data_IF_127306631742
#
_entry.id   IF_127306631742
#
_cell.length_a   1.000
_cell.length_b   1.000
_cell.length_c   1.000
_cell.angle_alpha   90.00
_cell.angle_beta   90.00
_cell.angle_gamma   90.00
#
_symmetry.space_group_name_H-M   'P 1'
#
loop_
_entity.id
_entity.type
_entity.pdbx_description
1 polymer ?
#
# COMPACT_ATOMS: atom_id res chain seq x y z
N UNK A 1 -13.52 0.19 -9.60
CA UNK A 1 -12.57 1.00 -8.61
C UNK A 1 -11.49 -0.19 -8.61
N UNK A 2 -10.00 0.33 -8.65
CA UNK A 2 -9.19 -0.69 -8.49
C UNK A 2 -8.27 -0.53 -7.50
N UNK A 3 -7.81 -2.13 -6.43
CA UNK A 3 -7.27 -2.03 -5.74
C UNK A 3 -5.76 -2.09 -5.68
N UNK A 4 -4.86 -1.20 -5.36
CA UNK A 4 -3.51 -1.55 -5.76
C UNK A 4 -2.69 -1.51 -4.01
N UNK A 5 -2.60 -3.27 -4.12
CA UNK A 5 -2.22 -3.69 -3.15
C UNK A 5 -0.09 -3.29 -3.20
N UNK A 6 0.34 -3.07 -1.87
CA UNK A 6 1.71 -2.33 -2.25
C UNK A 6 2.52 -3.13 -0.72
N UNK A 7 3.09 -3.96 -1.04
CA UNK A 7 4.05 -4.72 0.02
C UNK A 7 5.36 -3.72 0.21
N UNK A 8 5.10 -4.01 0.90
CA UNK A 8 6.49 -2.83 2.13
C UNK A 8 7.19 -3.67 2.96
N UNK A 9 8.67 -3.75 3.41
CA UNK A 9 9.14 -3.75 4.87
C UNK A 9 10.37 -2.33 4.13
N UNK A 10 10.34 -1.56 5.34
CA UNK A 10 11.46 -0.41 5.72
C UNK A 10 11.83 0.03 4.10
N UNK A 11 10.40 0.63 3.88
CA UNK A 11 10.77 1.85 2.69
C UNK A 11 10.41 3.39 2.78
N UNK A 12 10.69 3.48 3.87
CA UNK A 12 10.55 4.88 4.20
C UNK A 12 11.11 5.98 2.72
N UNK A 13 12.30 5.63 2.84
CA UNK A 13 12.58 6.63 1.43
C UNK A 13 11.87 6.25 -0.18
N UNK A 14 11.52 5.77 -0.30
CA UNK A 14 10.94 5.14 -1.40
C UNK A 14 9.46 5.00 -1.52
N UNK A 15 8.35 5.06 -0.12
CA UNK A 15 7.32 4.80 -0.41
C UNK A 15 6.76 5.89 -0.90
N UNK A 16 7.44 7.09 -0.07
CA UNK A 16 6.31 8.62 -0.43
C UNK A 16 6.54 8.75 -2.03
N UNK A 17 7.90 8.41 -2.43
CA UNK A 17 8.00 9.02 -3.65
C UNK A 17 6.92 8.14 -4.78
N UNK A 18 6.88 6.85 -4.64
CA UNK A 18 5.93 5.88 -5.30
C UNK A 18 4.36 6.48 -4.69
N UNK A 19 4.01 7.04 -3.89
CA UNK A 19 2.51 6.99 -3.60
C UNK A 19 2.26 8.74 -4.95
N UNK A 20 3.45 9.73 -4.26
CA UNK A 20 3.09 10.98 -5.29
C UNK A 20 3.22 10.50 -6.45
N UNK A 21 3.50 9.29 -7.07
CA UNK A 21 3.70 8.96 -8.67
C UNK A 21 2.21 8.70 -8.76
N UNK A 22 1.74 8.09 -7.90
CA UNK A 22 0.37 7.45 -7.90
C UNK A 22 -1.01 8.55 -8.01
N UNK A 23 -0.49 9.61 -6.68
CA UNK A 23 -1.64 10.37 -6.50
C UNK A 23 -1.47 11.21 -7.59
N UNK A 24 -0.60 11.60 -8.72
CA UNK A 24 -0.16 12.07 -9.88
C UNK A 24 -0.77 11.73 -11.02
N UNK A 25 -1.15 10.27 -10.90
CA UNK A 25 -2.33 10.02 -11.84
C UNK A 25 -3.54 10.91 -12.25
N UNK A 26 -3.71 10.61 -13.50
CA UNK A 26 -5.34 11.21 -13.87
C UNK A 26 -6.39 10.05 -13.77
N UNK A 27 -6.20 9.39 -13.67
CA UNK A 27 -7.27 8.71 -13.06
C UNK A 27 -7.37 8.33 -11.17
N UNK A 28 -8.71 8.91 -11.21
CA UNK A 28 -8.07 8.78 -9.49
C UNK A 28 -9.47 7.79 -8.90
N UNK A 29 -9.90 6.49 -9.98
CA UNK A 29 -11.00 5.34 -9.24
C UNK A 29 -10.01 4.43 -8.65
N UNK A 30 -8.99 5.04 -7.42
CA UNK A 30 -8.41 3.09 -6.59
C UNK A 30 -8.40 3.80 -5.70
N UNK A 31 -7.66 2.70 -4.90
CA UNK A 31 -7.80 2.38 -3.45
C UNK A 31 -6.54 2.41 -3.12
N UNK A 32 -5.57 2.48 -1.90
CA UNK A 32 -4.60 2.04 -1.82
C UNK A 32 -4.23 0.99 -0.85
N UNK A 33 -3.86 0.07 -0.73
CA UNK A 33 -4.01 -1.23 0.44
C UNK A 33 -2.16 -1.47 0.41
N UNK A 34 -1.75 -0.58 1.85
CA UNK A 34 -0.21 -1.23 1.86
C UNK A 34 0.03 -2.28 2.78
N UNK A 35 0.71 -3.25 2.51
CA UNK A 35 0.73 -4.48 3.20
C UNK A 35 1.94 -4.02 3.73
N UNK A 36 2.90 -4.02 5.05
CA UNK A 36 3.61 -3.33 5.26
C UNK A 36 3.78 -5.18 6.51
N UNK A 37 5.60 -5.97 6.08
CA UNK A 37 6.24 -6.51 6.60
C UNK A 37 6.27 -6.02 8.06
N UNK A 38 5.86 -5.22 9.04
CA UNK A 38 6.49 -5.11 10.01
C UNK A 38 7.51 -4.26 10.06
N UNK A 39 7.60 -3.07 9.27
CA UNK A 39 8.90 -2.26 9.28
C UNK A 39 9.26 -1.55 10.48
N UNK A 40 10.50 -1.52 10.95
CA UNK A 40 10.85 -0.91 11.87
C UNK A 40 11.21 0.84 11.67
N UNK A 41 11.21 1.36 10.30
CA UNK A 41 10.96 2.97 10.21
C UNK A 41 10.02 3.54 9.62
N UNK A 42 9.48 4.42 9.81
CA UNK A 42 8.60 5.15 8.98
C UNK A 42 7.46 5.01 7.85
N UNK A 43 7.84 3.72 7.80
CA UNK A 43 6.84 3.32 6.63
C UNK A 43 5.46 3.14 6.67
N UNK A 44 4.58 2.82 7.88
CA UNK A 44 3.67 3.35 8.08
C UNK A 44 3.06 4.36 8.36
N UNK A 45 3.91 4.65 9.27
CA UNK A 45 3.65 6.87 8.89
C UNK A 45 3.23 7.23 7.79
N UNK A 46 4.11 7.31 6.84
CA UNK A 46 4.06 7.75 5.98
C UNK A 46 2.59 6.89 4.83
N UNK A 47 2.58 5.51 5.32
CA UNK A 47 1.26 5.09 4.09
C UNK A 47 -0.23 5.59 5.05
N UNK A 48 -0.13 6.01 5.98
CA UNK A 48 -1.16 6.72 6.80
C UNK A 48 -1.07 8.29 6.41
N UNK A 49 -0.21 8.80 6.37
CA UNK A 49 -0.12 10.40 6.24
C UNK A 49 -0.74 10.30 4.27
N UNK A 50 -0.53 9.44 3.63
CA UNK A 50 -1.50 9.30 2.12
C UNK A 50 -2.55 8.76 2.21
N UNK A 51 -3.09 8.19 3.33
CA UNK A 51 -4.81 8.01 3.42
C UNK A 51 -4.72 6.12 2.84
N UNK A 52 -3.79 5.67 3.10
CA UNK A 52 -3.34 4.13 2.51
C UNK A 52 -4.35 3.34 3.92
N UNK A 53 -4.97 1.86 3.34
CA UNK A 53 -5.42 1.21 3.90
C UNK A 53 -3.99 0.42 4.36
N UNK A 54 -3.77 -0.10 5.60
CA UNK A 54 -2.62 -0.37 5.95
C UNK A 54 -3.26 -2.19 6.73
N UNK A 55 -2.16 -2.98 6.17
CA UNK A 55 -2.87 -4.48 6.55
C UNK A 55 -1.35 -5.12 6.86
N UNK A 56 -1.32 -6.32 7.59
CA UNK A 56 -0.05 -7.14 7.79
C UNK A 56 0.25 -7.67 6.72
N UNK A 57 1.65 -7.44 6.28
CA UNK A 57 2.80 -8.46 5.58
C UNK A 57 2.89 -9.55 5.79
N UNK A 58 4.40 -9.47 5.29
CA UNK A 58 5.04 -10.95 5.24
C UNK A 58 6.18 -11.27 4.01
N UNK A 59 5.93 -12.34 3.49
CA UNK A 59 6.14 -12.38 2.35
C UNK A 59 5.38 -11.96 1.29
N UNK A 60 5.77 -11.48 0.05
CA UNK A 60 4.59 -11.11 -0.49
C UNK A 60 3.14 -11.97 -0.59
N UNK A 61 3.29 -13.08 -1.28
CA UNK A 61 2.33 -14.08 -1.20
C UNK A 61 1.18 -13.29 0.36
N UNK A 62 1.78 -13.79 1.47
CA UNK A 62 1.25 -13.44 2.39
C UNK A 62 0.52 -11.60 2.41
N UNK A 63 0.90 -10.55 2.15
CA UNK A 63 0.66 -9.47 2.01
C UNK A 63 -0.42 -9.56 0.97
N UNK A 64 -0.05 -10.04 -0.01
CA UNK A 64 -1.26 -9.57 -1.20
C UNK A 64 -2.56 -10.53 -0.80
N UNK A 65 -2.66 -11.53 -0.27
CA UNK A 65 -3.52 -12.02 0.36
C UNK A 65 -4.23 -11.13 1.95
N UNK A 66 -4.08 -10.94 2.47
CA UNK A 66 -4.35 -9.59 3.33
C UNK A 66 -4.85 -8.81 2.90
N UNK A 67 -4.30 -8.05 1.99
CA UNK A 67 -4.84 -6.82 0.81
C UNK A 67 -6.47 -6.88 0.06
N UNK A 68 -6.10 -8.25 -0.36
CA UNK A 68 -7.27 -8.88 -1.20
C UNK A 68 -8.37 -9.36 0.01
N UNK A 69 -8.35 -9.52 0.96
CA UNK A 69 -9.27 -9.51 2.28
C UNK A 69 -9.96 -7.92 2.37
N UNK A 70 -9.37 -6.83 1.85
CA UNK A 70 -9.97 -6.25 2.60
C UNK A 70 -10.41 -5.34 1.21
N UNK A 71 -9.94 -5.46 0.10
CA UNK A 71 -9.68 -4.61 -1.02
C UNK A 71 -11.55 -4.69 -1.46
N UNK A 72 -11.66 -4.07 -2.08
CA UNK A 72 -12.88 -3.00 -2.73
C UNK A 72 -12.91 -3.61 -4.14
N UNK A 73 -12.36 -2.96 -4.53
CA UNK A 73 -12.25 -3.04 -6.11
C UNK A 73 -11.58 -3.82 -6.85
N UNK A 74 -11.18 -4.09 -8.46
CA UNK A 74 -10.63 -4.90 -8.54
C UNK A 74 -8.45 -4.76 -8.20
N UNK A 75 -8.21 -6.06 -7.92
CA UNK A 75 -6.40 -5.49 -7.49
C UNK A 75 -6.19 -6.17 -8.32
N UNK A 76 -4.47 -5.12 -8.01
CA UNK A 76 -3.57 -4.68 -8.88
C UNK A 76 -2.11 -5.49 -8.03
#
# INVERSE_FOLDING_TARGET
MISIVIPTLNEEKYLPKLLDCIKNQTYKGYELIVADADSGDKTKKIAKKYGCKIVKGGLPAIGRNNGAKIAKGDIL
#
